data_IF_205376003142
#
_entry.id   IF_205376003142
#
_cell.length_a   1.000
_cell.length_b   1.000
_cell.length_c   1.000
_cell.angle_alpha   90.00
_cell.angle_beta   90.00
_cell.angle_gamma   90.00
#
_symmetry.space_group_name_H-M   'P 1'
#
loop_
_entity.id
_entity.type
_entity.pdbx_description
1 polymer ?
#
# COMPACT_ATOMS: atom_id res chain seq x y z
N UNK A 1 -14.10 28.52 -7.05
CA UNK A 1 -14.25 27.06 -6.42
C UNK A 1 -13.66 27.36 -5.51
N UNK A 2 -13.19 26.99 -4.07
CA UNK A 2 -12.17 27.29 -2.90
C UNK A 2 -11.18 26.42 -3.22
N UNK A 3 -9.83 26.46 -2.86
CA UNK A 3 -8.78 25.80 -2.96
C UNK A 3 -8.51 24.84 -2.35
N UNK A 4 -9.41 24.75 -0.74
CA UNK A 4 -9.72 23.46 0.26
C UNK A 4 -10.54 22.50 -0.81
N UNK A 5 -11.66 23.18 -1.73
CA UNK A 5 -12.59 21.66 -2.24
C UNK A 5 -11.33 20.76 -3.51
N UNK A 6 -10.26 21.82 -4.20
CA UNK A 6 -9.09 21.18 -5.20
C UNK A 6 -7.98 20.40 -4.39
N UNK A 7 -7.47 20.96 -2.94
CA UNK A 7 -6.90 20.06 -2.55
C UNK A 7 -7.48 18.15 -1.98
N UNK A 8 -8.95 18.65 -1.80
CA UNK A 8 -9.77 17.45 -1.27
C UNK A 8 -9.82 16.33 -2.18
N UNK A 9 -9.73 16.81 -3.68
CA UNK A 9 -9.89 16.01 -4.71
C UNK A 9 -8.53 15.25 -5.42
N UNK A 10 -7.36 15.99 -4.47
CA UNK A 10 -6.07 15.70 -4.80
C UNK A 10 -5.39 14.79 -4.10
N UNK A 11 -5.87 14.50 -2.82
CA UNK A 11 -5.66 13.08 -2.00
C UNK A 11 -6.25 12.40 -2.06
N UNK A 12 -5.67 11.18 -1.50
CA UNK A 12 -6.69 10.25 -1.13
C UNK A 12 -5.76 8.89 0.02
N UNK A 13 -6.61 8.81 0.58
CA UNK A 13 -6.32 7.81 2.02
C UNK A 13 -6.44 6.42 1.62
N UNK A 14 -6.05 5.61 1.95
CA UNK A 14 -6.14 4.35 1.77
C UNK A 14 -5.75 2.99 2.95
N UNK A 15 -6.76 2.68 3.42
CA UNK A 15 -6.54 1.80 4.66
C UNK A 15 -6.49 0.62 4.50
N UNK A 16 -5.02 0.28 5.15
CA UNK A 16 -5.46 -1.68 5.23
C UNK A 16 -5.42 -2.69 6.28
N UNK A 17 -6.78 -2.81 6.45
CA UNK A 17 -6.81 -3.60 7.88
C UNK A 17 -6.23 -4.81 7.46
N UNK A 18 -5.17 -5.09 8.15
CA UNK A 18 -4.56 -7.04 8.11
C UNK A 18 -5.11 -7.56 8.81
N UNK A 19 -5.54 -7.31 9.93
CA UNK A 19 -6.45 -8.08 10.72
C UNK A 19 -7.14 -9.68 10.06
N UNK A 20 -6.67 -10.63 10.62
CA UNK A 20 -6.21 -12.27 10.06
C UNK A 20 -5.87 -12.37 8.73
N UNK A 21 -5.05 -11.90 9.02
CA UNK A 21 -4.49 -12.31 7.37
C UNK A 21 -3.27 -12.70 7.84
N UNK A 22 -3.44 -14.45 7.12
CA UNK A 22 -2.07 -15.27 7.95
C UNK A 22 -1.48 -16.23 7.25
N UNK A 23 -1.32 -15.82 6.01
CA UNK A 23 -0.43 -15.90 4.63
C UNK A 23 -0.45 -15.00 3.79
N UNK A 24 0.73 -15.67 3.05
CA UNK A 24 1.44 -14.40 1.47
C UNK A 24 -0.38 -14.62 0.72
N UNK A 25 -0.73 -15.53 0.45
CA UNK A 25 -1.79 -15.34 -0.32
C UNK A 25 -3.20 -14.55 0.10
N UNK A 26 -3.27 -14.27 1.19
CA UNK A 26 -4.61 -13.34 2.40
C UNK A 26 -3.91 -12.18 2.53
N UNK A 27 -2.56 -11.70 2.47
CA UNK A 27 -2.20 -10.86 2.13
C UNK A 27 -1.90 -9.90 0.62
N UNK A 28 -1.99 -10.66 -0.41
CA UNK A 28 -1.76 -10.43 -2.11
C UNK A 28 -3.45 -9.99 -2.02
N UNK A 29 -4.00 -11.22 -1.87
CA UNK A 29 -5.32 -10.66 -2.31
C UNK A 29 -6.15 -9.02 -1.39
N UNK A 30 -5.92 -8.92 0.10
CA UNK A 30 -5.95 -7.73 0.94
C UNK A 30 -5.64 -6.70 -0.32
N UNK A 31 -4.11 -6.70 -0.79
CA UNK A 31 -3.38 -5.47 -1.55
C UNK A 31 -4.46 -5.59 -2.55
N UNK A 32 -4.40 -6.26 -3.55
CA UNK A 32 -5.08 -6.28 -4.40
C UNK A 32 -6.64 -5.58 -4.85
N UNK A 33 -7.15 -6.39 -3.38
CA UNK A 33 -8.50 -5.26 -3.19
C UNK A 33 -8.79 -4.17 -2.86
N UNK A 34 -7.33 -4.19 -1.67
CA UNK A 34 -7.53 -2.63 -1.17
C UNK A 34 -7.10 -1.51 -1.89
N UNK A 35 -6.09 -1.87 -2.73
CA UNK A 35 -5.37 -1.09 -3.50
C UNK A 35 -5.94 -0.77 -5.12
N UNK A 36 -7.13 -1.73 -5.49
CA UNK A 36 -7.82 -1.92 -6.43
C UNK A 36 -6.76 -1.99 -7.69
N UNK A 37 -5.55 -3.00 -7.27
CA UNK A 37 -4.64 -3.43 -8.17
C UNK A 37 -4.96 -3.92 -9.61
N UNK A 38 -3.88 -3.32 -11.03
CA UNK A 38 -4.65 -4.30 -12.22
C UNK A 38 -4.89 -5.45 -12.46
N UNK A 39 -5.02 -5.77 -13.38
CA UNK A 39 -5.95 -7.80 -13.54
C UNK A 39 -4.38 -8.30 -14.40
N UNK A 40 -3.03 -7.35 -14.37
CA UNK A 40 -2.16 -8.13 -14.75
C UNK A 40 -1.26 -8.52 -13.71
N UNK A 41 -2.01 -7.86 -12.15
CA UNK A 41 -0.98 -8.46 -11.05
C UNK A 41 -1.02 -10.13 -10.95
N UNK A 42 0.22 -10.45 -10.65
CA UNK A 42 0.79 -11.59 -11.08
C UNK A 42 0.41 -12.75 -9.10
N UNK A 43 0.01 -11.86 -8.56
CA UNK A 43 0.23 -12.43 -7.11
C UNK A 43 1.42 -12.97 -6.58
N UNK A 44 2.16 -12.45 -6.71
CA UNK A 44 3.26 -12.77 -6.10
C UNK A 44 3.97 -11.33 -5.11
N UNK A 45 4.93 -11.38 -4.14
CA UNK A 45 5.35 -10.55 -3.81
C UNK A 45 6.04 -9.40 -4.50
N UNK A 46 7.18 -9.79 -5.23
CA UNK A 46 7.19 -9.11 -6.44
C UNK A 46 6.69 -8.02 -7.37
N UNK A 47 5.62 -8.98 -7.69
CA UNK A 47 4.52 -8.31 -8.38
C UNK A 47 3.89 -7.33 -7.76
N UNK A 48 3.77 -7.77 -6.85
CA UNK A 48 3.18 -6.49 -5.38
C UNK A 48 3.69 -5.04 -5.73
N UNK A 49 5.35 -5.58 -4.88
CA UNK A 49 6.44 -4.61 -5.35
C UNK A 49 6.06 -3.32 -6.23
N UNK A 50 6.35 -4.17 -7.70
CA UNK A 50 6.14 -3.47 -8.95
C UNK A 50 5.15 -2.46 -8.96
N UNK A 51 3.84 -3.39 -8.32
CA UNK A 51 2.57 -2.54 -8.73
C UNK A 51 2.58 -1.25 -7.63
N UNK A 52 3.23 -1.50 -6.06
CA UNK A 52 2.76 -0.42 -5.49
C UNK A 52 4.22 0.72 -5.39
N UNK A 53 4.99 0.20 -6.73
CA UNK A 53 5.98 1.51 -7.21
C UNK A 53 5.39 2.55 -8.33
N UNK A 54 4.83 1.70 -8.86
CA UNK A 54 4.14 2.31 -10.06
C UNK A 54 3.04 2.91 -9.36
N UNK A 55 1.99 2.83 -8.95
CA UNK A 55 0.21 3.34 -8.56
C UNK A 55 -0.02 4.64 -9.64
N UNK A 56 0.33 3.71 -11.51
CA UNK A 56 -0.22 4.54 -12.36
C UNK A 56 -1.93 4.62 -11.71
N UNK A 57 -2.30 3.94 -11.78
CA UNK A 57 -4.08 3.85 -11.61
C UNK A 57 -4.62 4.83 -10.54
N UNK A 58 -3.80 5.34 -10.08
CA UNK A 58 -3.88 6.74 -8.72
C UNK A 58 -3.80 7.53 -9.44
N UNK A 59 -5.26 8.45 -10.04
CA UNK A 59 -4.72 9.56 -10.24
C UNK A 59 -4.13 10.86 -9.11
N UNK A 60 -4.72 10.58 -7.69
CA UNK A 60 -4.05 11.83 -6.62
C UNK A 60 -3.14 11.24 -6.55
N UNK A 61 -2.24 12.72 -6.89
CA UNK A 61 -1.03 13.14 -6.13
C UNK A 61 -0.61 13.03 -4.86
N UNK A 62 -1.55 12.79 -4.21
CA UNK A 62 -1.15 12.64 -2.58
C UNK A 62 -1.79 11.83 -2.33
N UNK A 63 -0.93 10.67 -1.90
CA UNK A 63 -1.95 9.32 -1.36
C UNK A 63 -0.95 8.32 0.30
N UNK A 64 -1.58 8.27 1.05
CA UNK A 64 -1.80 7.92 2.54
C UNK A 64 -2.31 6.27 2.53
N UNK A 65 -1.28 5.64 2.46
CA UNK A 65 -1.35 4.34 2.76
C UNK A 65 -1.66 3.81 4.19
N UNK A 66 -2.47 3.84 5.10
CA UNK A 66 -2.68 3.54 6.51
C UNK A 66 -2.81 1.82 6.79
N UNK A 67 -1.68 1.04 7.29
CA UNK A 67 -1.68 -0.17 7.97
C UNK A 67 -2.01 -0.58 9.00
N UNK A 68 -3.51 -1.29 9.38
CA UNK A 68 -3.53 -1.28 10.74
C UNK A 68 -3.40 -2.89 10.89
N UNK A 69 -3.39 -2.70 12.09
CA UNK A 69 -3.50 -4.68 12.83
C UNK A 69 -2.16 -5.53 11.75
N UNK A 70 -0.74 -5.11 12.15
CA UNK A 70 0.23 -5.37 11.58
C UNK A 70 1.08 -6.23 12.86
N UNK A 71 0.64 -6.07 14.19
CA UNK A 71 0.88 -7.08 15.04
C UNK A 71 0.14 -8.02 14.87
N UNK A 72 -1.08 -8.57 14.83
CA UNK A 72 -2.05 -9.31 14.35
C UNK A 72 -1.04 -10.85 13.01
N UNK A 73 -0.15 -9.69 12.50
CA UNK A 73 0.30 -10.93 11.03
C UNK A 73 1.15 -11.29 12.46
N UNK A 74 1.98 -10.13 12.88
CA UNK A 74 3.33 -11.00 13.86
C UNK A 74 3.21 -11.82 14.54
N UNK A 75 1.70 -11.89 15.44
CA UNK A 75 1.39 -12.76 16.47
C UNK A 75 1.25 -14.77 15.61
N UNK A 76 0.85 -14.25 14.43
CA UNK A 76 -0.08 -15.34 13.37
C UNK A 76 1.27 -16.35 12.86
N UNK A 77 1.99 -15.04 12.15
CA UNK A 77 3.14 -15.63 10.90
C UNK A 77 4.34 -14.35 11.20
N UNK A 78 5.72 -14.57 11.72
CA UNK A 78 6.54 -13.57 12.46
C UNK A 78 7.34 -13.55 10.56
N UNK A 79 7.27 -14.31 10.14
CA UNK A 79 8.28 -14.99 8.92
C UNK A 79 7.14 -13.64 7.56
N UNK A 80 6.12 -13.46 7.56
CA UNK A 80 5.44 -12.96 6.94
C UNK A 80 5.23 -11.94 7.12
N UNK A 81 4.90 -11.51 8.60
CA UNK A 81 5.33 -10.14 9.12
C UNK A 81 6.36 -9.11 8.28
N UNK A 82 7.39 -10.31 8.49
CA UNK A 82 8.85 -9.39 8.21
C UNK A 82 9.01 -9.06 6.68
N UNK A 83 8.45 -10.23 5.90
CA UNK A 83 8.62 -10.01 4.56
C UNK A 83 7.69 -8.81 4.16
N UNK A 84 6.17 -8.46 4.53
CA UNK A 84 5.63 -7.17 4.95
C UNK A 84 5.89 -6.07 5.10
N UNK A 85 7.19 -5.90 6.17
CA UNK A 85 7.62 -4.40 6.86
C UNK A 85 8.80 -4.39 5.60
N UNK A 86 9.44 -5.32 4.78
CA UNK A 86 10.57 -5.16 4.28
C UNK A 86 10.06 -4.38 2.87
N UNK A 87 8.65 -5.06 2.23
CA UNK A 87 7.96 -3.98 1.09
C UNK A 87 7.83 -2.88 1.43
N UNK A 88 7.05 -2.88 3.32
CA UNK A 88 6.81 -0.98 3.34
C UNK A 88 7.89 -0.50 3.10
N UNK A 89 8.77 -0.90 4.07
CA UNK A 89 10.12 0.27 4.12
C UNK A 89 10.73 0.44 2.62
N UNK A 90 10.95 -0.66 1.59
CA UNK A 90 11.03 -0.99 0.09
C UNK A 90 10.05 0.28 -0.52
N UNK A 91 9.04 0.39 -0.24
CA UNK A 91 7.76 1.66 -1.10
C UNK A 91 8.13 2.84 -0.36
N UNK A 92 8.59 3.12 0.55
CA UNK A 92 8.99 4.25 1.65
C UNK A 92 9.84 4.69 0.77
N UNK A 93 10.76 4.32 0.72
CA UNK A 93 12.43 4.82 0.21
C UNK A 93 12.31 5.10 -0.72
N UNK A 94 11.46 3.58 -1.95
CA UNK A 94 10.84 4.16 -3.43
C UNK A 94 10.50 5.65 -3.84
N UNK A 95 9.18 6.13 -3.20
CA UNK A 95 8.65 7.35 -3.02
C UNK A 95 9.03 8.51 -2.23
N UNK A 96 10.05 8.19 -1.48
CA UNK A 96 10.63 9.23 -0.41
C UNK A 96 11.52 10.77 -1.75
N UNK A 97 11.44 11.85 -1.64
CA UNK A 97 11.76 12.49 -2.30
C UNK A 97 11.16 12.51 -3.52
N UNK A 98 9.96 11.89 -4.80
CA UNK A 98 9.29 11.74 -5.65
C UNK A 98 8.64 13.19 -5.88
N UNK A 99 8.90 13.97 -7.01
CA UNK A 99 8.26 15.47 -7.41
C UNK A 99 7.02 15.19 -8.02
N UNK A 100 6.76 14.56 -8.80
CA UNK A 100 5.54 14.30 -9.27
C UNK A 100 4.28 13.92 -8.63
N UNK A 101 4.71 12.73 -7.78
CA UNK A 101 3.42 11.91 -6.45
C UNK A 101 3.99 11.82 -5.22
N UNK A 102 3.60 12.26 -4.06
CA UNK A 102 3.79 12.05 -3.12
C UNK A 102 2.95 10.83 -2.45
N UNK A 103 3.65 9.85 -1.61
CA UNK A 103 2.85 8.80 -1.45
C UNK A 103 3.59 8.29 -0.51
N UNK A 104 2.76 8.06 1.17
CA UNK A 104 3.43 8.07 2.08
C UNK A 104 2.54 6.77 3.11
N UNK A 105 3.40 6.12 4.06
CA UNK A 105 2.92 4.44 4.68
C UNK A 105 2.92 4.76 5.96
N UNK A 106 1.78 4.39 6.92
CA UNK A 106 2.00 4.33 8.33
C UNK A 106 1.84 2.90 8.25
N UNK A 107 2.65 2.42 9.41
CA UNK A 107 2.24 1.36 9.93
C UNK A 107 3.34 0.82 11.29
#
# INVERSE_FOLDING_TARGET
MSTYAYLRKNAMEIHVDLRNVRSERAFLNKMKETFSLPDYFGYTLDGLDDCMQSLEWIEQKQVLAKFYHLDDVRQQNEALYGQIVDSLNLYKAYWTGNPDKKVSFEY
#
